data_IF_845669324421
#
_entry.id   IF_845669324421
#
_cell.length_a   1.000
_cell.length_b   1.000
_cell.length_c   1.000
_cell.angle_alpha   90.00
_cell.angle_beta   90.00
_cell.angle_gamma   90.00
#
_symmetry.space_group_name_H-M   'P 1'
#
loop_
_entity.id
_entity.type
_entity.pdbx_description
1 polymer ?
#
# COMPACT_ATOMS: atom_id res chain seq x y z
N UNK A 1 -16.54 0.91 18.94
CA UNK A 1 -14.95 0.98 18.12
C UNK A 1 -15.22 2.10 17.19
N UNK A 2 -13.93 3.22 17.17
CA UNK A 2 -13.69 4.45 16.69
C UNK A 2 -13.02 4.09 15.21
N UNK A 3 -13.01 4.80 14.16
CA UNK A 3 -11.94 5.21 12.63
C UNK A 3 -11.08 5.99 13.21
N UNK A 4 -10.32 6.05 12.31
CA UNK A 4 -9.49 7.26 11.73
C UNK A 4 -10.00 8.76 12.15
N UNK A 5 -11.14 9.36 12.29
CA UNK A 5 -11.66 9.66 12.44
C UNK A 5 -12.03 10.25 13.83
N UNK A 6 -12.37 9.41 14.57
CA UNK A 6 -12.79 9.24 16.27
C UNK A 6 -11.32 9.34 16.49
N UNK A 7 -10.27 8.79 16.16
CA UNK A 7 -9.06 8.78 17.07
C UNK A 7 -8.30 10.37 16.79
N UNK A 8 -8.74 11.20 15.81
CA UNK A 8 -8.45 12.47 15.34
C UNK A 8 -9.16 13.50 16.25
N UNK A 9 -10.24 13.61 16.75
CA UNK A 9 -11.06 14.06 17.46
C UNK A 9 -10.81 13.74 18.91
N UNK A 10 -10.02 12.61 19.64
CA UNK A 10 -9.77 12.35 21.04
C UNK A 10 -8.93 12.12 21.49
N UNK A 11 -7.59 11.67 20.63
CA UNK A 11 -6.33 11.77 20.71
C UNK A 11 -5.39 12.79 19.55
N UNK A 12 -6.00 13.59 19.04
CA UNK A 12 -5.42 14.65 17.92
C UNK A 12 -4.66 15.63 19.10
N UNK A 13 -5.36 16.03 20.60
CA UNK A 13 -4.95 16.92 21.13
C UNK A 13 -3.28 16.79 21.93
N UNK A 14 -2.71 15.18 21.46
CA UNK A 14 -1.92 14.80 22.56
C UNK A 14 -0.44 14.52 21.54
N UNK A 15 0.67 15.16 22.07
CA UNK A 15 1.73 15.56 20.79
C UNK A 15 2.41 14.62 21.24
N UNK A 16 3.34 14.17 20.30
CA UNK A 16 4.29 12.95 20.06
C UNK A 16 5.60 13.13 21.30
N UNK A 17 5.74 13.88 21.97
CA UNK A 17 6.47 13.93 23.17
C UNK A 17 6.13 12.87 24.24
N UNK A 18 4.48 13.48 24.62
CA UNK A 18 3.75 12.63 25.67
C UNK A 18 3.59 11.45 25.00
N UNK A 19 2.98 11.24 24.23
CA UNK A 19 2.67 9.95 23.59
C UNK A 19 3.50 9.45 22.13
N UNK A 20 4.01 8.25 22.57
CA UNK A 20 5.09 8.16 20.82
C UNK A 20 3.81 8.14 19.94
N UNK A 21 4.76 7.59 18.88
CA UNK A 21 4.46 7.24 17.55
C UNK A 21 3.67 5.44 18.14
N UNK A 22 2.29 5.06 17.59
CA UNK A 22 1.75 4.02 17.29
C UNK A 22 0.95 3.86 16.30
N UNK A 23 0.20 2.61 16.09
CA UNK A 23 -0.06 2.01 14.69
C UNK A 23 -1.33 2.91 13.68
N UNK A 24 -1.81 3.55 14.83
CA UNK A 24 -2.44 4.62 14.25
C UNK A 24 -2.27 5.79 13.37
N UNK A 25 -1.03 6.50 14.17
CA UNK A 25 -0.61 7.32 13.53
C UNK A 25 0.13 6.65 12.22
N UNK A 26 0.84 5.60 12.13
CA UNK A 26 1.27 5.00 11.18
C UNK A 26 0.61 4.81 10.12
N UNK A 27 -0.83 4.52 10.81
CA UNK A 27 -1.91 4.69 9.21
C UNK A 27 -2.41 6.16 8.38
N UNK A 28 -2.58 7.21 9.61
CA UNK A 28 -2.41 8.34 9.16
C UNK A 28 -1.44 8.38 8.45
N UNK A 29 -0.38 8.42 8.49
CA UNK A 29 1.11 8.89 8.04
C UNK A 29 0.84 8.18 6.33
N UNK A 30 0.65 6.68 6.09
CA UNK A 30 0.28 5.96 5.05
C UNK A 30 -0.74 6.48 4.26
N UNK A 31 -1.87 6.99 4.71
CA UNK A 31 -3.04 7.43 4.12
C UNK A 31 -2.42 8.97 3.62
N UNK A 32 -2.13 9.69 4.43
CA UNK A 32 -1.63 10.83 3.94
C UNK A 32 -0.80 10.95 3.06
N UNK A 33 0.20 10.16 2.48
CA UNK A 33 0.81 9.82 0.96
C UNK A 33 0.19 9.64 0.13
N UNK A 34 -1.24 9.16 -0.08
CA UNK A 34 -1.76 9.27 -0.98
C UNK A 34 -2.49 10.37 -1.67
N UNK A 35 -2.40 11.70 -0.70
CA UNK A 35 -2.29 12.79 -1.46
C UNK A 35 -1.18 13.32 -2.19
N UNK A 36 -1.22 13.85 -3.47
CA UNK A 36 -0.38 14.17 -4.54
C UNK A 36 0.25 15.86 -3.82
N UNK A 37 1.41 15.54 -3.06
CA UNK A 37 1.88 16.71 -2.68
C UNK A 37 2.50 17.70 -3.71
N UNK A 38 3.01 17.46 -4.85
CA UNK A 38 3.86 17.90 -6.12
C UNK A 38 3.37 19.36 -6.33
N UNK A 39 4.73 19.92 -6.35
CA UNK A 39 4.78 21.73 -6.11
C UNK A 39 4.15 22.49 -4.55
N UNK A 40 3.96 21.39 -3.28
CA UNK A 40 3.75 22.09 -2.27
C UNK A 40 4.53 21.59 -1.34
N UNK A 41 4.91 20.29 -1.32
CA UNK A 41 6.25 19.69 -0.04
C UNK A 41 7.48 19.77 -0.83
N UNK A 42 7.98 20.04 -0.41
CA UNK A 42 9.72 20.43 -0.87
C UNK A 42 10.29 18.99 -1.32
N UNK A 43 11.01 18.88 -2.26
CA UNK A 43 11.75 17.77 -2.83
C UNK A 43 12.82 17.20 -2.29
N UNK A 44 13.06 17.78 -1.03
CA UNK A 44 14.50 18.26 -0.01
C UNK A 44 13.99 18.48 0.99
N UNK A 45 15.17 18.41 2.12
CA UNK A 45 15.11 18.70 3.43
C UNK A 45 15.10 20.23 3.97
N UNK A 46 15.41 21.34 2.76
CA UNK A 46 15.99 22.60 3.51
C UNK A 46 14.92 23.13 3.78
N UNK A 47 13.48 23.46 3.36
CA UNK A 47 12.71 24.07 3.89
C UNK A 47 11.09 22.90 4.24
N UNK A 48 11.44 22.28 5.07
CA UNK A 48 10.32 21.81 5.30
C UNK A 48 9.22 22.05 5.76
N UNK A 49 7.45 21.83 5.54
CA UNK A 49 6.88 23.13 5.77
C UNK A 49 5.37 22.19 6.90
N UNK A 50 4.94 22.80 7.75
CA UNK A 50 3.87 22.09 8.53
C UNK A 50 2.97 21.73 7.60
N UNK A 51 2.56 20.87 8.11
CA UNK A 51 0.69 19.93 7.10
C UNK A 51 -0.25 20.95 7.05
N UNK A 52 -0.45 21.69 8.45
CA UNK A 52 -1.63 22.63 8.47
C UNK A 52 -1.65 23.61 7.08
N UNK A 53 0.11 24.03 6.59
CA UNK A 53 -0.10 24.70 6.09
C UNK A 53 0.33 24.10 4.21
N UNK A 54 0.99 23.15 4.57
CA UNK A 54 0.48 22.28 3.33
C UNK A 54 -0.66 21.57 2.87
N UNK A 55 -1.80 21.53 3.58
CA UNK A 55 -3.27 21.31 3.70
C UNK A 55 -4.11 23.11 3.00
N UNK A 56 -3.54 23.94 3.88
CA UNK A 56 -4.34 24.68 3.01
C UNK A 56 -4.01 25.15 1.68
N UNK A 57 -2.38 24.84 0.99
CA UNK A 57 -1.72 25.38 -0.37
C UNK A 57 -2.47 24.32 -0.73
N UNK A 58 -2.84 22.92 -0.62
CA UNK A 58 -3.73 22.09 -1.07
C UNK A 58 -4.85 22.27 -1.48
N UNK A 59 -6.04 22.55 -0.31
CA UNK A 59 -7.14 22.46 -0.40
C UNK A 59 -7.46 24.02 -1.46
N UNK A 60 -6.44 24.90 -1.89
CA UNK A 60 -6.37 26.06 -2.96
C UNK A 60 -6.25 25.50 -4.09
N UNK A 61 -5.92 24.49 -4.23
CA UNK A 61 -5.79 23.98 -5.73
C UNK A 61 -6.95 23.52 -6.58
N UNK A 62 -7.36 24.47 -7.88
CA UNK A 62 -8.28 23.85 -9.09
C UNK A 62 -8.77 22.43 -8.96
N UNK A 63 -7.48 21.56 -9.03
CA UNK A 63 -7.48 20.40 -9.67
C UNK A 63 -7.29 19.83 -8.21
N UNK A 64 -7.23 19.76 -6.85
CA UNK A 64 -7.22 19.14 -5.65
C UNK A 64 -8.15 17.76 -5.83
N UNK A 65 -9.27 17.73 -5.93
CA UNK A 65 -10.18 16.24 -6.27
C UNK A 65 -9.50 15.84 -7.47
N UNK A 66 -8.33 15.58 -8.05
CA UNK A 66 -7.56 14.89 -9.25
C UNK A 66 -6.25 14.46 -8.59
N UNK A 67 -6.00 14.91 -7.42
CA UNK A 67 -4.47 14.96 -6.81
C UNK A 67 -5.20 14.16 -5.83
N UNK A 68 -6.19 13.45 -5.51
CA UNK A 68 -6.58 12.39 -4.30
C UNK A 68 -7.16 11.47 -4.55
N UNK A 69 -6.85 10.06 -4.05
CA UNK A 69 -7.52 8.38 -4.30
C UNK A 69 -8.67 8.27 -4.14
N UNK A 70 -9.45 8.77 -3.00
CA UNK A 70 -10.92 9.28 -2.30
C UNK A 70 -10.95 10.29 -2.07
N UNK A 71 -12.28 10.24 -1.67
CA UNK A 71 -12.74 11.55 -1.06
C UNK A 71 -12.34 11.39 0.37
N UNK A 72 -12.27 10.58 0.92
CA UNK A 72 -11.86 10.62 2.81
C UNK A 72 -10.45 10.62 2.69
N UNK A 73 -9.65 10.66 1.73
CA UNK A 73 -8.21 11.48 1.96
C UNK A 73 -8.28 12.95 2.28
N UNK A 74 -9.10 13.82 1.24
CA UNK A 74 -9.22 15.24 1.69
C UNK A 74 -9.64 15.59 3.10
N UNK A 75 -11.18 14.18 3.65
CA UNK A 75 -11.26 14.83 4.57
C UNK A 75 -10.06 14.51 5.87
N UNK A 76 -9.50 13.34 5.82
CA UNK A 76 -8.34 13.01 6.51
C UNK A 76 -7.33 14.41 6.18
N UNK A 77 -6.92 15.03 5.53
CA UNK A 77 -5.74 15.98 5.26
C UNK A 77 -6.69 17.14 6.31
N UNK A 78 -8.07 17.09 6.06
CA UNK A 78 -8.53 18.61 6.77
C UNK A 78 -8.12 18.27 8.34
N UNK A 79 -8.92 17.34 8.84
CA UNK A 79 -8.77 16.55 9.85
C UNK A 79 -7.95 16.66 10.84
N UNK A 80 -6.61 15.91 10.24
CA UNK A 80 -4.97 16.00 10.85
C UNK A 80 -4.62 17.12 10.35
N UNK A 81 -4.98 18.31 9.99
CA UNK A 81 -4.21 19.80 9.37
C UNK A 81 -4.87 20.46 10.74
N UNK A 82 -6.14 20.18 11.66
CA UNK A 82 -6.85 20.90 12.41
C UNK A 82 -6.33 20.23 13.76
N UNK A 83 -5.78 19.21 13.94
CA UNK A 83 -5.61 18.39 14.90
C UNK A 83 -4.03 18.71 15.18
N UNK A 84 -3.64 19.10 16.61
CA UNK A 84 -2.78 20.07 17.21
C UNK A 84 -1.50 18.89 17.43
N UNK A 85 -1.63 17.55 17.26
CA UNK A 85 -0.62 16.19 16.75
C UNK A 85 -0.36 16.12 15.86
N UNK A 86 -0.64 16.91 15.02
CA UNK A 86 -0.12 16.11 13.35
C UNK A 86 -0.47 17.79 12.82
N UNK A 87 -0.46 19.07 13.07
CA UNK A 87 -0.75 20.24 12.49
C UNK A 87 0.12 20.91 12.40
N UNK A 88 1.07 21.01 13.27
CA UNK A 88 2.66 21.18 13.29
C UNK A 88 3.76 20.20 12.88
N UNK A 89 3.47 19.12 12.04
CA UNK A 89 3.93 18.03 11.56
C UNK A 89 5.10 18.28 10.74
N UNK A 90 6.10 18.57 10.32
CA UNK A 90 6.73 19.30 9.51
C UNK A 90 7.36 18.33 8.22
N UNK A 91 6.48 18.52 6.63
CA UNK A 91 6.48 17.59 5.32
C UNK A 91 7.78 18.30 4.54
N UNK A 92 8.20 17.00 4.23
CA UNK A 92 9.77 17.54 3.02
C UNK A 92 9.98 16.01 2.42
N UNK A 93 10.95 16.19 1.57
CA UNK A 93 11.34 15.00 0.44
C UNK A 93 10.15 14.56 -0.30
N UNK A 94 9.32 15.54 -0.58
CA UNK A 94 8.33 14.62 -1.05
C UNK A 94 8.57 14.19 -2.60
N UNK A 95 8.48 12.59 -2.87
CA UNK A 95 8.69 12.58 -4.38
C UNK A 95 7.49 11.66 -4.91
N UNK A 96 6.97 11.71 -6.37
CA UNK A 96 6.15 11.22 -6.98
C UNK A 96 6.73 11.05 -8.38
N UNK A 97 6.81 9.61 -9.02
CA UNK A 97 7.22 8.91 -10.13
C UNK A 97 6.18 8.45 -10.54
N UNK A 98 5.88 8.28 -11.98
CA UNK A 98 4.58 7.45 -12.81
C UNK A 98 5.52 7.79 -14.20
N UNK A 99 6.10 6.26 -14.44
CA UNK A 99 6.88 6.39 -15.58
C UNK A 99 6.42 4.97 -16.51
N UNK A 100 5.67 5.05 -17.00
CA UNK A 100 4.48 4.14 -18.22
C UNK A 100 5.63 3.53 -18.86
N UNK A 101 6.60 3.91 -19.20
CA UNK A 101 7.69 3.14 -20.00
C UNK A 101 8.37 1.73 -18.74
N UNK A 102 8.53 2.19 -17.79
CA UNK A 102 9.45 1.39 -16.98
C UNK A 102 8.50 1.03 -16.14
N UNK A 103 7.28 0.99 -15.94
CA UNK A 103 6.20 0.26 -15.41
C UNK A 103 5.82 0.51 -13.98
N UNK A 104 6.73 1.77 -13.57
CA UNK A 104 6.94 2.60 -12.37
C UNK A 104 5.63 3.24 -11.90
N UNK A 105 5.04 3.27 -10.59
CA UNK A 105 4.16 4.29 -9.76
C UNK A 105 4.61 4.23 -8.10
N UNK A 106 5.77 5.22 -7.80
CA UNK A 106 5.96 5.73 -6.88
C UNK A 106 5.58 6.83 -6.04
N UNK A 107 5.66 7.01 -5.09
CA UNK A 107 5.67 8.23 -4.07
C UNK A 107 5.79 7.97 -2.99
N UNK A 108 6.39 9.00 -1.85
CA UNK A 108 6.52 9.09 -1.03
C UNK A 108 6.68 10.12 -0.06
N UNK A 109 6.40 10.67 1.17
CA UNK A 109 6.71 11.97 2.13
C UNK A 109 7.17 11.75 3.44
N UNK A 110 8.10 12.08 3.70
CA UNK A 110 8.90 12.05 4.97
C UNK A 110 7.86 13.55 6.14
N UNK A 111 7.70 12.77 6.97
CA UNK A 111 7.20 13.55 8.26
C UNK A 111 8.02 13.65 9.25
N UNK A 112 8.62 15.03 10.10
CA UNK A 112 9.60 14.91 10.88
C UNK A 112 8.69 15.64 11.76
N UNK A 113 9.36 14.05 13.02
CA UNK A 113 8.47 14.14 14.33
C UNK A 113 9.12 14.91 15.55
N UNK A 114 8.35 15.97 16.00
CA UNK A 114 8.59 16.48 17.23
C UNK A 114 9.81 15.77 18.68
N UNK A 115 9.40 14.71 18.52
CA UNK A 115 10.57 13.79 19.04
C UNK A 115 12.09 13.07 18.38
N UNK A 116 12.33 14.32 17.23
CA UNK A 116 13.72 14.19 16.69
C UNK A 116 13.43 12.85 16.09
N UNK A 117 12.70 11.97 15.67
CA UNK A 117 12.75 11.53 14.48
C UNK A 117 12.00 11.45 13.18
N UNK A 118 12.33 10.61 11.82
CA UNK A 118 11.41 10.95 11.01
C UNK A 118 10.52 9.51 10.97
N UNK A 119 8.86 10.18 10.09
CA UNK A 119 8.43 9.23 9.45
C UNK A 119 8.25 9.12 8.21
N UNK A 120 8.83 8.13 7.26
CA UNK A 120 8.87 7.83 5.86
C UNK A 120 7.95 6.83 5.33
N UNK A 121 7.07 7.96 4.92
CA UNK A 121 5.35 6.75 4.62
C UNK A 121 5.42 6.70 2.95
N UNK A 122 4.81 5.92 2.61
CA UNK A 122 5.50 5.28 1.16
C UNK A 122 3.78 4.96 0.72
N UNK A 123 3.44 5.80 -0.83
CA UNK A 123 2.16 5.73 -1.32
C UNK A 123 2.00 3.78 -1.57
N UNK A 124 1.23 3.58 -1.49
CA UNK A 124 0.74 2.23 -2.30
C UNK A 124 -0.01 2.87 -3.72
N UNK A 125 -0.59 1.56 -4.12
CA UNK A 125 -1.08 2.03 -5.89
C UNK A 125 -2.26 2.98 -5.55
N UNK A 126 -2.20 3.93 -6.42
CA UNK A 126 -3.21 4.39 -7.00
C UNK A 126 -4.01 3.70 -7.93
N UNK A 127 -4.93 4.06 -8.63
CA UNK A 127 -6.06 3.95 -9.53
C UNK A 127 -5.39 3.86 -10.72
N UNK A 128 -3.78 3.93 -10.97
CA UNK A 128 -3.81 3.94 -12.55
C UNK A 128 -3.12 2.37 -12.79
N UNK A 129 -3.50 2.17 -14.41
CA UNK A 129 -3.31 0.55 -14.71
C UNK A 129 -1.69 0.46 -14.53
N UNK A 130 -0.82 1.30 -14.51
CA UNK A 130 0.55 1.26 -14.43
C UNK A 130 0.94 0.83 -13.11
N UNK A 131 0.22 1.35 -12.13
CA UNK A 131 0.29 0.62 -10.45
C UNK A 131 -0.06 -0.17 -10.11
N UNK A 132 -0.96 -1.03 -10.71
CA UNK A 132 -1.63 -1.88 -10.94
C UNK A 132 -1.29 -3.03 -11.93
N UNK A 133 -0.38 -3.15 -12.54
CA UNK A 133 0.43 -3.57 -13.41
C UNK A 133 1.48 -4.32 -12.57
N UNK A 134 2.50 -2.94 -11.87
CA UNK A 134 3.70 -3.02 -10.94
C UNK A 134 3.72 -3.80 -9.95
N UNK A 135 2.42 -3.84 -9.42
CA UNK A 135 1.70 -4.59 -7.89
C UNK A 135 1.40 -6.45 -8.36
N UNK A 136 1.01 -6.47 -9.43
CA UNK A 136 0.79 -7.81 -9.92
C UNK A 136 2.76 -8.52 -10.64
N UNK A 137 3.65 -7.48 -10.65
CA UNK A 137 4.92 -7.72 -10.95
C UNK A 137 5.55 -8.51 -9.83
N UNK A 138 5.44 -8.04 -8.41
CA UNK A 138 5.55 -7.88 -7.82
C UNK A 138 5.12 -9.89 -7.54
N UNK A 139 4.03 -10.50 -8.27
CA UNK A 139 4.55 -12.27 -7.78
C UNK A 139 5.38 -13.10 -8.55
N UNK A 140 6.24 -11.99 -9.50
CA UNK A 140 7.03 -12.89 -10.54
C UNK A 140 8.59 -12.55 -10.53
N UNK A 141 8.66 -10.97 -10.22
CA UNK A 141 9.81 -10.08 -10.40
C UNK A 141 10.52 -10.16 -9.17
N UNK A 142 11.90 -10.56 -9.10
CA UNK A 142 12.96 -10.30 -7.85
C UNK A 142 12.48 -8.94 -6.85
N UNK A 143 12.41 -7.85 -8.09
CA UNK A 143 12.15 -6.51 -7.60
C UNK A 143 11.52 -5.54 -8.72
N UNK A 144 10.48 -4.71 -7.91
CA UNK A 144 10.23 -3.74 -9.03
C UNK A 144 10.65 -2.47 -8.99
N UNK A 145 10.40 -1.72 -10.00
CA UNK A 145 11.03 -0.38 -9.73
C UNK A 145 10.79 0.19 -8.16
N UNK A 146 9.31 0.22 -8.03
CA UNK A 146 9.06 1.52 -7.10
C UNK A 146 9.53 0.86 -5.70
N UNK A 147 10.12 -0.24 -5.50
CA UNK A 147 10.78 -1.01 -4.36
C UNK A 147 12.38 -0.55 -4.57
N UNK A 148 13.06 -0.78 -5.50
CA UNK A 148 14.56 -0.04 -5.65
C UNK A 148 14.02 1.57 -5.41
N UNK A 149 13.01 2.29 -5.63
CA UNK A 149 13.19 3.53 -5.57
C UNK A 149 12.83 4.27 -4.25
N UNK A 150 12.51 3.18 -3.40
CA UNK A 150 11.88 3.10 -1.79
C UNK A 150 13.43 3.07 -1.44
N UNK A 151 14.03 2.15 -1.60
CA UNK A 151 15.20 2.00 -1.05
C UNK A 151 16.35 3.42 -1.28
N UNK A 152 16.50 3.67 -2.26
CA UNK A 152 16.85 4.58 -2.73
C UNK A 152 16.47 5.85 -1.93
N UNK A 153 15.52 5.91 -1.70
CA UNK A 153 14.86 7.34 -0.91
C UNK A 153 15.18 7.26 0.41
N UNK A 154 15.25 5.96 1.32
CA UNK A 154 15.45 5.93 2.49
C UNK A 154 17.12 6.01 2.60
N UNK A 155 18.21 5.47 1.66
CA UNK A 155 18.95 5.80 1.29
C UNK A 155 19.83 7.21 1.17
N UNK A 156 19.02 7.91 0.74
CA UNK A 156 19.31 9.52 0.13
C UNK A 156 18.83 10.17 1.42
N UNK A 157 17.55 9.69 2.15
CA UNK A 157 17.40 10.30 3.38
C UNK A 157 18.33 10.53 4.56
N UNK A 158 18.86 9.03 5.09
CA UNK A 158 19.35 8.83 5.67
C UNK A 158 21.02 9.46 6.08
N UNK A 159 21.43 9.56 4.52
CA UNK A 159 22.45 10.37 4.69
C UNK A 159 22.79 11.80 4.96
N UNK A 160 21.25 12.49 4.40
CA UNK A 160 21.33 14.06 4.61
C UNK A 160 20.35 14.34 6.20
N UNK A 161 19.80 13.07 6.77
CA UNK A 161 19.27 13.15 8.12
C UNK A 161 19.33 11.99 8.98
N UNK A 162 20.84 12.10 9.56
CA UNK A 162 21.10 10.76 10.81
C UNK A 162 20.62 10.42 11.89
N UNK A 163 19.32 10.90 11.76
CA UNK A 163 18.05 10.96 13.19
C UNK A 163 17.24 9.20 12.78
N UNK A 164 16.79 8.91 13.90
CA UNK A 164 15.82 7.89 13.65
C UNK A 164 14.96 7.61 13.15
N UNK A 165 14.68 6.51 12.42
CA UNK A 165 14.04 6.51 11.31
C UNK A 165 12.79 5.73 11.55
N UNK A 166 11.35 5.98 11.35
CA UNK A 166 9.74 5.27 11.07
C UNK A 166 9.85 5.15 9.68
N UNK A 167 9.44 3.71 8.83
CA UNK A 167 8.75 3.73 7.54
C UNK A 167 7.76 2.55 7.90
N UNK A 168 6.90 3.53 6.47
CA UNK A 168 5.51 2.81 6.68
C UNK A 168 4.19 2.81 5.85
N UNK A 169 3.68 2.26 5.07
CA UNK A 169 2.67 2.49 4.01
C UNK A 169 1.49 1.70 4.07
N UNK A 170 0.49 1.98 3.75
CA UNK A 170 -0.44 1.27 2.79
C UNK A 170 -0.31 0.23 2.12
N UNK A 171 -1.23 -1.05 1.55
CA UNK A 171 -0.99 -0.98 0.70
C UNK A 171 0.19 -1.86 -0.10
N UNK A 172 0.48 -1.74 -1.30
CA UNK A 172 1.81 -1.70 -1.91
C UNK A 172 2.87 -0.88 -1.37
N UNK A 173 2.45 0.34 -0.45
CA UNK A 173 3.83 1.03 -0.17
C UNK A 173 3.81 0.01 1.25
N UNK A 174 2.86 -0.49 1.99
CA UNK A 174 3.37 -1.30 2.86
C UNK A 174 4.62 -2.71 2.58
N UNK A 175 4.40 -2.67 1.29
CA UNK A 175 5.73 -3.76 1.19
C UNK A 175 6.61 -3.07 0.50
N UNK A 176 6.48 -1.67 0.24
CA UNK A 176 7.81 -0.72 -0.34
C UNK A 176 8.69 -0.54 1.09
N UNK A 177 8.00 -0.42 2.24
CA UNK A 177 8.20 -0.23 3.49
C UNK A 177 9.57 -1.15 3.76
N UNK A 178 8.98 -2.15 3.89
CA UNK A 178 9.77 -3.24 4.59
C UNK A 178 10.91 -3.66 3.66
N UNK A 179 10.92 -3.34 2.15
CA UNK A 179 11.65 -4.04 0.89
C UNK A 179 12.78 -2.73 1.18
N UNK A 180 12.66 -1.63 1.54
CA UNK A 180 13.49 -0.70 1.74
C UNK A 180 14.07 -0.87 2.86
N UNK A 181 13.66 -1.30 4.05
CA UNK A 181 13.96 -1.37 5.55
C UNK A 181 15.31 -2.52 4.92
N UNK A 182 14.88 -3.42 4.33
CA UNK A 182 15.36 -4.40 4.27
C UNK A 182 16.88 -4.27 3.11
N UNK A 183 16.68 -3.59 2.17
CA UNK A 183 17.82 -3.79 1.56
C UNK A 183 18.97 -2.05 1.91
N UNK A 184 18.98 -1.45 2.63
CA UNK A 184 19.59 -0.45 2.87
C UNK A 184 20.60 -1.12 3.49
N UNK A 185 21.95 -0.21 3.65
CA UNK A 185 22.86 -0.76 4.19
C UNK A 185 22.48 -1.25 5.83
N UNK A 186 23.47 -2.13 6.54
CA UNK A 186 22.98 -2.30 7.83
C UNK A 186 23.44 -1.01 9.17
N UNK A 187 24.12 0.07 8.49
CA UNK A 187 24.22 1.73 9.54
C UNK A 187 22.92 2.03 9.18
N UNK A 188 22.16 2.26 7.96
CA UNK A 188 21.11 2.45 8.19
C UNK A 188 19.89 1.83 8.93
N UNK A 189 20.37 0.25 8.56
CA UNK A 189 19.12 -0.08 9.58
C UNK A 189 19.11 -0.21 11.20
N UNK A 190 20.42 0.22 11.65
CA UNK A 190 19.85 0.82 13.14
C UNK A 190 19.70 2.14 12.93
N UNK A 191 19.81 2.31 12.31
CA UNK A 191 18.70 3.88 12.33
C UNK A 191 17.28 3.75 12.11
N UNK A 192 16.68 2.70 11.35
CA UNK A 192 15.61 2.44 11.53
C UNK A 192 15.02 2.04 12.86
N UNK A 193 13.91 2.74 14.18
CA UNK A 193 13.29 2.11 14.89
C UNK A 193 11.80 0.73 14.77
N UNK A 194 11.31 1.39 13.61
CA UNK A 194 10.10 0.78 13.08
C UNK A 194 9.17 0.47 11.80
N UNK A 195 8.95 -0.40 11.09
CA UNK A 195 8.84 -0.41 10.06
C UNK A 195 6.95 -1.02 9.68
N UNK A 196 6.06 -0.48 9.49
CA UNK A 196 4.75 -0.68 9.64
C UNK A 196 3.99 -0.83 8.16
N UNK A 197 4.20 -2.13 8.01
CA UNK A 197 3.51 -3.04 7.03
C UNK A 197 1.69 -3.16 6.98
N UNK A 198 0.86 -1.91 6.62
CA UNK A 198 -0.29 -1.88 6.48
C UNK A 198 -1.10 -2.32 5.97
N UNK A 199 -1.18 -4.03 5.58
CA UNK A 199 -2.10 -4.76 4.53
C UNK A 199 -1.25 -4.60 3.24
N UNK A 200 0.33 -4.93 3.50
CA UNK A 200 0.82 -4.69 2.04
C UNK A 200 0.79 -6.19 1.47
N UNK A 201 0.99 -6.64 0.78
CA UNK A 201 1.51 -8.01 0.35
C UNK A 201 2.66 -8.22 0.72
N UNK A 202 3.25 -9.66 1.01
CA UNK A 202 4.72 -10.22 1.41
C UNK A 202 5.79 -10.24 -0.03
N UNK A 203 6.34 -11.45 0.41
CA UNK A 203 7.73 -11.42 -0.67
C UNK A 203 7.93 -12.43 -1.04
N UNK A 204 8.36 -12.75 -2.12
CA UNK A 204 9.04 -13.87 -2.39
C UNK A 204 10.43 -14.64 -1.37
N UNK A 205 10.73 -16.08 -1.72
CA UNK A 205 11.07 -16.67 -0.85
C UNK A 205 12.62 -16.44 -0.76
N UNK A 206 13.13 -16.14 -1.88
CA UNK A 206 14.53 -15.18 -1.97
C UNK A 206 14.62 -13.78 -1.58
N UNK A 207 13.70 -13.16 -1.03
CA UNK A 207 13.54 -11.81 -0.51
C UNK A 207 13.56 -12.41 0.77
N UNK A 208 12.74 -13.42 1.54
CA UNK A 208 12.41 -13.77 2.69
C UNK A 208 13.68 -14.51 3.42
N UNK A 209 14.95 -15.02 2.62
CA UNK A 209 16.25 -15.51 2.91
C UNK A 209 17.05 -14.15 3.06
N UNK A 210 16.98 -13.60 2.05
CA UNK A 210 17.66 -11.78 2.75
C UNK A 210 18.24 -11.39 3.92
N UNK A 211 19.38 -11.57 4.08
CA UNK A 211 19.97 -11.73 5.61
C UNK A 211 19.59 -9.82 5.83
N UNK A 212 19.48 -8.60 5.06
CA UNK A 212 19.22 -7.49 5.36
C UNK A 212 17.58 -7.59 5.52
N UNK A 213 16.87 -8.61 5.22
CA UNK A 213 15.72 -8.93 5.24
C UNK A 213 15.48 -9.36 7.00
N UNK A 214 15.73 -10.29 7.18
CA UNK A 214 15.89 -11.13 8.60
C UNK A 214 16.33 -10.08 9.63
N UNK A 215 17.35 -9.55 9.35
CA UNK A 215 18.15 -8.27 10.32
C UNK A 215 16.79 -7.44 10.29
N UNK A 216 15.56 -7.16 9.76
CA UNK A 216 15.02 -5.67 9.83
C UNK A 216 13.17 -6.52 10.38
N UNK A 217 13.26 -7.84 10.53
CA UNK A 217 11.83 -8.73 10.39
C UNK A 217 11.85 -8.18 12.41
N UNK A 218 12.98 -7.96 13.40
CA UNK A 218 11.89 -7.50 14.63
C UNK A 218 11.62 -6.15 15.03
N UNK A 219 11.83 -5.24 14.26
CA UNK A 219 11.10 -3.94 14.01
C UNK A 219 9.91 -3.74 12.93
N UNK A 220 9.21 -5.04 12.34
CA UNK A 220 8.81 -5.35 11.27
C UNK A 220 7.18 -5.17 12.18
N UNK A 221 6.13 -4.82 12.28
CA UNK A 221 4.67 -4.12 12.18
C UNK A 221 3.94 -4.88 11.36
N UNK A 222 3.22 -5.65 11.34
CA UNK A 222 1.98 -6.32 9.94
C UNK A 222 0.61 -6.26 10.34
N UNK A 223 -0.06 -4.98 10.14
CA UNK A 223 -1.45 -5.21 10.29
C UNK A 223 -2.07 -5.51 9.31
N UNK A 224 -3.09 -6.82 9.35
CA UNK A 224 -3.95 -7.09 8.07
C UNK A 224 -5.83 -7.08 8.82
N UNK A 225 -6.42 -6.59 8.21
CA UNK A 225 -7.65 -7.02 8.29
C UNK A 225 -8.05 -8.54 8.06
N UNK A 226 -9.00 -8.17 8.96
CA UNK A 226 -9.44 -10.29 9.18
C UNK A 226 -10.17 -10.80 7.88
N UNK A 227 -10.22 -9.94 6.76
CA UNK A 227 -10.97 -10.40 5.86
C UNK A 227 -10.05 -9.76 4.58
N UNK A 228 -8.89 -9.57 4.80
CA UNK A 228 -7.87 -8.86 3.05
C UNK A 228 -7.75 -9.99 2.16
N UNK A 229 -7.42 -9.63 1.34
CA UNK A 229 -7.01 -10.46 0.53
C UNK A 229 -5.61 -10.32 -0.14
N UNK A 230 -5.28 -8.65 0.02
CA UNK A 230 -4.33 -8.63 -0.37
C UNK A 230 -2.53 -8.55 0.56
N UNK A 231 -3.20 -8.00 1.91
CA UNK A 231 -2.10 -8.72 2.96
C UNK A 231 -1.78 -9.99 2.96
N UNK A 232 -2.57 -11.09 2.19
CA UNK A 232 -2.24 -12.27 2.33
C UNK A 232 -1.91 -12.75 0.82
N UNK A 233 -1.98 -11.73 0.04
CA UNK A 233 -0.93 -12.09 -1.54
C UNK A 233 0.20 -12.25 -1.17
N UNK A 234 1.19 -13.83 -1.47
CA UNK A 234 2.56 -13.75 -1.20
C UNK A 234 3.17 -14.28 -0.05
N UNK A 235 4.15 -14.84 0.39
CA UNK A 235 4.70 -15.41 1.61
C UNK A 235 4.76 -13.96 2.60
N UNK A 236 4.18 -14.33 3.79
CA UNK A 236 5.05 -13.53 5.24
C UNK A 236 5.91 -14.37 5.95
N UNK A 237 6.72 -14.22 6.61
CA UNK A 237 7.48 -14.73 7.45
C UNK A 237 7.18 -14.11 8.64
N UNK A 238 7.00 -12.38 8.95
CA UNK A 238 6.84 -11.79 9.97
C UNK A 238 5.45 -12.22 10.84
N UNK A 239 5.29 -11.92 12.06
CA UNK A 239 4.19 -12.37 12.67
C UNK A 239 2.89 -11.25 12.45
N UNK A 240 2.07 -11.59 11.49
CA UNK A 240 0.80 -10.17 11.92
C UNK A 240 0.07 -10.36 12.49
N UNK A 241 -0.52 -9.46 12.76
CA UNK A 241 -1.64 -8.89 13.56
C UNK A 241 -2.97 -8.52 13.09
N UNK A 242 -3.88 -9.98 13.19
CA UNK A 242 -5.38 -9.48 12.19
C UNK A 242 -6.13 -8.37 13.37
N UNK A 243 -6.71 -7.69 12.34
CA UNK A 243 -7.66 -6.43 12.50
C UNK A 243 -8.46 -6.39 12.27
N UNK A 244 -9.67 -5.95 13.24
CA UNK A 244 -11.03 -5.56 12.75
C UNK A 244 -11.51 -4.75 11.74
N UNK A 245 -12.40 -4.81 10.82
CA UNK A 245 -13.01 -3.98 9.81
C UNK A 245 -14.43 -3.78 9.58
N UNK A 246 -15.10 -2.91 9.44
CA UNK A 246 -16.41 -2.36 8.97
C UNK A 246 -16.64 -2.74 8.03
N UNK A 247 -16.08 -2.99 7.27
CA UNK A 247 -16.19 -3.05 5.16
C UNK A 247 -15.78 -5.25 5.65
N UNK A 248 -16.61 -5.55 4.62
CA UNK A 248 -16.51 -7.00 4.18
C UNK A 248 -15.82 -7.70 2.82
N UNK A 249 -14.97 -8.28 2.74
CA UNK A 249 -14.25 -9.01 1.82
C UNK A 249 -13.47 -7.77 1.31
N UNK A 250 -13.23 -7.48 0.04
CA UNK A 250 -11.90 -6.71 -0.50
C UNK A 250 -12.18 -5.05 -0.03
N UNK A 251 -13.47 -5.13 0.40
CA UNK A 251 -13.66 -3.29 0.99
C UNK A 251 -12.80 -3.25 2.43
N UNK A 252 -12.20 -4.18 3.02
CA UNK A 252 -11.57 -3.94 4.43
C UNK A 252 -10.27 -3.89 4.10
N UNK A 253 -9.78 -3.80 2.65
CA UNK A 253 -8.48 -3.10 2.12
C UNK A 253 -8.42 -1.44 2.69
N UNK A 254 -9.82 -0.96 2.55
CA UNK A 254 -9.65 0.43 2.44
C UNK A 254 -9.25 1.12 3.81
N UNK A 255 -7.98 1.45 4.07
CA UNK A 255 -8.04 1.79 5.84
C UNK A 255 -8.97 2.93 6.72
N UNK A 256 -10.03 3.70 6.23
CA UNK A 256 -10.53 4.48 6.57
C UNK A 256 -11.95 3.62 7.26
N UNK A 257 -11.58 1.70 6.84
CA UNK A 257 -12.82 0.90 7.66
C UNK A 257 -12.28 0.56 8.41
N UNK A 258 -11.36 0.55 9.00
CA UNK A 258 -10.54 -0.33 10.26
C UNK A 258 -11.02 0.30 11.45
N UNK A 259 -10.75 -0.57 12.77
CA UNK A 259 -11.76 -0.48 14.26
C UNK A 259 -10.50 0.34 14.69
N UNK A 260 -10.76 1.03 15.45
CA UNK A 260 -9.34 1.64 16.32
C UNK A 260 -10.25 1.81 17.63
N UNK A 261 -8.91 1.26 18.47
CA UNK A 261 -9.24 1.42 20.18
C UNK A 261 -7.97 1.46 20.75
N UNK A 262 -8.28 2.82 21.16
CA UNK A 262 -7.47 3.40 22.02
C UNK A 262 -6.20 4.38 20.97
N UNK A 263 -4.80 3.80 21.06
CA UNK A 263 -3.86 4.23 20.28
C UNK A 263 -3.42 2.69 19.31
N UNK A 264 -4.11 1.96 19.00
CA UNK A 264 -4.37 0.83 18.66
C UNK A 264 -5.23 0.48 17.56
N UNK A 265 -5.23 -1.18 17.00
CA UNK A 265 -6.61 -1.22 15.96
C UNK A 265 -7.26 -2.45 16.96
N UNK A 266 -8.61 -2.50 16.81
CA UNK A 266 -9.17 -3.76 17.44
C UNK A 266 -9.01 -4.80 16.72
N UNK A 267 -8.12 -5.89 17.56
CA UNK A 267 -7.38 -7.26 17.32
C UNK A 267 -8.76 -7.84 16.97
N UNK A 268 -8.78 -9.41 16.12
CA UNK A 268 -8.66 -10.34 16.00
C UNK A 268 -8.32 -11.59 16.55
N UNK A 269 -8.83 -12.45 16.96
CA UNK A 269 -8.06 -13.70 17.44
C UNK A 269 -7.47 -14.76 16.11
N UNK A 270 -8.43 -14.30 15.26
CA UNK A 270 -8.38 -15.62 13.73
C UNK A 270 -8.87 -14.79 12.46
N UNK A 271 -8.69 -14.58 11.53
CA UNK A 271 -8.89 -14.40 10.04
C UNK A 271 -9.94 -15.72 10.12
N UNK A 272 -11.40 -14.83 9.09
CA UNK A 272 -11.95 -15.52 9.68
C UNK A 272 -11.98 -16.60 8.45
N UNK A 273 -12.79 -17.65 8.63
CA UNK A 273 -12.82 -18.74 8.07
C UNK A 273 -12.80 -18.83 6.76
N UNK A 274 -14.60 -18.36 6.17
CA UNK A 274 -14.70 -17.47 4.89
C UNK A 274 -13.28 -16.70 3.75
N UNK A 275 -12.79 -16.37 4.74
CA UNK A 275 -12.02 -15.23 3.75
C UNK A 275 -10.23 -16.34 3.55
N UNK A 276 -9.90 -17.17 4.56
CA UNK A 276 -8.82 -18.35 4.49
C UNK A 276 -9.36 -18.90 3.21
N UNK A 277 -10.37 -19.04 3.10
CA UNK A 277 -11.10 -19.81 1.33
C UNK A 277 -10.43 -19.46 0.62
N UNK A 278 -11.41 -17.73 0.07
CA UNK A 278 -10.67 -16.98 -0.78
C UNK A 278 -9.80 -17.38 -1.09
N UNK A 279 -8.67 -16.62 0.11
CA UNK A 279 -7.45 -16.53 0.04
C UNK A 279 -6.57 -17.78 -0.38
N UNK A 280 -6.82 -18.64 -0.07
CA UNK A 280 -6.18 -20.30 -0.69
C UNK A 280 -6.20 -20.24 -2.00
N UNK A 281 -7.49 -19.66 -2.26
CA UNK A 281 -7.75 -20.20 -3.79
C UNK A 281 -7.08 -19.33 -4.47
N UNK A 282 -7.03 -17.85 -4.47
CA UNK A 282 -6.43 -16.96 -4.76
C UNK A 282 -4.21 -17.57 -4.84
N UNK A 283 -4.28 -17.56 -3.91
CA UNK A 283 -2.71 -17.78 -3.21
C UNK A 283 -2.67 -19.02 -4.47
N UNK A 284 -3.26 -19.89 -4.39
CA UNK A 284 -2.84 -21.44 -4.88
C UNK A 284 -2.70 -21.04 -6.21
N UNK A 285 -3.56 -20.32 -7.15
CA UNK A 285 -4.06 -20.40 -8.24
C UNK A 285 -2.42 -19.49 -8.86
N UNK A 286 -2.64 -18.10 -8.36
CA UNK A 286 -1.10 -17.72 -8.41
C UNK A 286 0.41 -18.66 -8.91
N UNK A 287 0.47 -19.32 -7.27
CA UNK A 287 1.42 -19.93 -6.97
C UNK A 287 1.16 -21.20 -7.61
N UNK A 288 0.40 -21.75 -8.51
CA UNK A 288 0.43 -22.62 -9.49
C UNK A 288 0.85 -22.33 -10.69
N UNK A 289 0.88 -21.61 -10.93
CA UNK A 289 1.66 -20.43 -12.58
C UNK A 289 2.81 -20.24 -12.30
N UNK A 290 3.50 -20.49 -13.55
CA UNK A 290 4.75 -20.41 -13.47
C UNK A 290 5.45 -19.11 -13.47
N UNK A 291 6.55 -18.53 -13.35
CA UNK A 291 7.26 -16.83 -13.33
C UNK A 291 6.52 -16.46 -14.39
N UNK A 292 6.85 -16.82 -15.84
CA UNK A 292 6.76 -16.71 -17.26
C UNK A 292 4.75 -17.08 -17.19
N UNK A 293 4.51 -17.62 -17.07
CA UNK A 293 2.85 -17.78 -17.12
C UNK A 293 2.43 -16.21 -16.41
N UNK A 294 2.82 -16.35 -15.09
CA UNK A 294 2.19 -15.18 -14.28
C UNK A 294 2.77 -13.45 -15.31
N UNK A 295 3.65 -13.74 -15.90
CA UNK A 295 4.20 -12.57 -16.82
C UNK A 295 3.48 -12.31 -17.81
N UNK A 296 2.84 -13.66 -18.95
CA UNK A 296 2.26 -13.72 -19.83
C UNK A 296 0.36 -13.29 -19.64
N UNK A 297 0.53 -13.34 -18.35
CA UNK A 297 -1.50 -12.99 -17.80
C UNK A 297 -0.98 -11.82 -17.79
N UNK A 298 -0.20 -11.46 -16.53
CA UNK A 298 -0.13 -9.46 -16.36
C UNK A 298 -0.49 -8.77 -17.75
N UNK A 299 0.53 -8.80 -18.41
CA UNK A 299 0.69 -8.65 -19.57
C UNK A 299 -0.35 -8.36 -20.93
N UNK A 300 -0.80 -10.00 -21.06
CA UNK A 300 -2.08 -9.63 -21.53
C UNK A 300 -3.20 -9.14 -21.16
N UNK A 301 -3.57 -8.93 -19.90
CA UNK A 301 -4.34 -8.42 -19.02
C UNK A 301 -4.18 -6.60 -19.48
N UNK A 302 -3.01 -6.19 -18.88
CA UNK A 302 -2.80 -5.05 -18.86
C UNK A 302 -2.74 -4.27 -20.58
N UNK A 303 -2.42 -4.97 -21.51
CA UNK A 303 -2.40 -4.65 -23.10
C UNK A 303 -4.39 -4.70 -23.04
N UNK A 304 -4.88 -5.40 -22.86
CA UNK A 304 -6.33 -5.35 -22.91
C UNK A 304 -6.93 -4.24 -22.23
N UNK A 305 -6.92 -3.99 -20.80
CA UNK A 305 -7.42 -2.79 -20.28
C UNK A 305 -7.14 -1.63 -20.91
N UNK A 306 -5.69 -1.38 -21.44
CA UNK A 306 -4.51 -0.11 -22.26
C UNK A 306 -5.27 0.23 -23.47
N UNK A 307 -5.80 -1.28 -24.19
CA UNK A 307 -6.30 -0.95 -25.41
C UNK A 307 -8.22 -0.59 -24.98
N UNK A 308 -8.46 -0.51 -24.36
CA UNK A 308 -9.58 -0.10 -23.71
C UNK A 308 -9.81 1.66 -24.03
N UNK A 309 -8.84 1.88 -24.03
CA UNK A 309 -8.47 3.27 -23.97
C UNK A 309 -8.27 3.97 -22.55
N UNK A 310 -8.90 2.99 -21.10
CA UNK A 310 -8.68 3.83 -20.20
C UNK A 310 -7.49 3.64 -19.30
N UNK A 311 -7.15 4.65 -18.60
CA UNK A 311 -5.80 5.29 -17.61
C UNK A 311 -6.10 4.37 -16.48
N UNK A 312 -7.27 4.59 -15.47
CA UNK A 312 -7.45 4.27 -14.61
C UNK A 312 -8.69 3.16 -14.67
N UNK A 313 -8.12 2.36 -13.36
CA UNK A 313 -9.79 1.13 -13.18
C UNK A 313 -10.72 2.04 -12.80
N UNK A 314 -11.17 3.13 -12.38
CA UNK A 314 -12.15 3.43 -12.70
C UNK A 314 -12.99 3.92 -13.69
N UNK A 315 -11.74 4.30 -15.02
CA UNK A 315 -12.03 4.94 -16.62
C UNK A 315 -12.65 3.46 -16.99
N UNK A 316 -12.20 2.48 -16.87
CA UNK A 316 -12.61 1.06 -17.18
C UNK A 316 -14.20 1.15 -17.13
N UNK A 317 -14.92 1.69 -15.79
CA UNK A 317 -16.58 1.32 -16.09
C UNK A 317 -17.03 2.51 -16.89
N UNK A 318 -16.68 3.33 -17.60
CA UNK A 318 -17.22 3.92 -18.55
C UNK A 318 -17.78 3.21 -19.47
N UNK A 319 -19.21 3.39 -19.82
CA UNK A 319 -19.63 2.21 -21.14
C UNK A 319 -18.91 2.02 -22.56
N UNK A 320 -18.31 3.36 -23.14
CA UNK A 320 -17.41 3.70 -24.04
C UNK A 320 -16.10 2.00 -23.63
N UNK A 321 -15.26 2.42 -22.81
CA UNK A 321 -14.52 1.51 -22.44
C UNK A 321 -14.02 0.57 -22.47
N UNK A 322 -15.89 -0.16 -21.77
CA UNK A 322 -16.31 -1.10 -21.68
C UNK A 322 -16.66 -1.88 -22.98
N UNK A 323 -17.10 -1.15 -23.53
CA UNK A 323 -17.09 -1.39 -25.33
C UNK A 323 -15.99 -2.10 -26.09
N UNK A 324 -14.58 -1.00 -25.53
CA UNK A 324 -13.40 -1.30 -26.38
C UNK A 324 -12.88 -2.09 -25.79
N UNK A 325 -13.06 -2.48 -24.59
CA UNK A 325 -12.40 -3.70 -23.98
C UNK A 325 -12.68 -4.92 -24.36
N UNK A 326 -13.95 -5.04 -24.31
CA UNK A 326 -14.60 -6.52 -25.59
C UNK A 326 -14.43 -6.35 -26.64
N UNK A 327 -13.90 -5.36 -27.20
CA UNK A 327 -13.49 -5.63 -29.11
C UNK A 327 -12.31 -6.14 -28.87
N UNK A 328 -11.15 -5.46 -27.94
CA UNK A 328 -10.12 -5.55 -27.91
C UNK A 328 -9.94 -7.03 -27.62
N UNK A 329 -10.72 -7.88 -27.05
CA UNK A 329 -10.47 -8.99 -26.30
C UNK A 329 -11.20 -9.96 -27.21
N UNK A 330 -12.32 -9.65 -28.15
CA UNK A 330 -12.49 -10.59 -28.91
C UNK A 330 -11.59 -10.35 -30.70
N UNK A 331 -10.74 -9.24 -30.62
CA UNK A 331 -9.83 -9.20 -31.73
C UNK A 331 -8.17 -9.74 -31.47
N UNK A 332 -8.07 -10.28 -30.14
CA UNK A 332 -7.01 -10.61 -29.76
C UNK A 332 -6.87 -11.87 -29.46
N UNK A 333 -6.93 -13.17 -30.16
CA UNK A 333 -7.02 -14.28 -30.07
C UNK A 333 -6.18 -15.13 -29.26
N UNK A 334 -4.92 -14.62 -28.86
CA UNK A 334 -3.79 -15.18 -28.36
C UNK A 334 -4.17 -14.69 -26.55
N UNK A 335 -4.58 -13.43 -26.20
CA UNK A 335 -4.64 -13.29 -25.36
C UNK A 335 -6.06 -13.36 -24.70
N UNK A 336 -6.89 -14.22 -25.32
CA UNK A 336 -8.34 -14.43 -25.22
C UNK A 336 -8.34 -15.62 -24.73
N UNK A 337 -7.45 -16.70 -25.24
CA UNK A 337 -6.97 -18.01 -25.01
C UNK A 337 -6.68 -18.19 -23.68
N UNK A 338 -5.25 -17.59 -23.38
CA UNK A 338 -4.71 -17.12 -22.45
C UNK A 338 -5.78 -16.84 -20.59
N UNK A 339 -6.20 -15.77 -21.24
CA UNK A 339 -7.37 -14.96 -20.02
C UNK A 339 -8.22 -16.15 -19.64
N UNK A 340 -9.08 -17.06 -20.82
CA UNK A 340 -10.20 -17.56 -20.66
C UNK A 340 -9.32 -19.27 -20.26
N UNK A 341 -8.23 -19.22 -20.23
CA UNK A 341 -7.67 -20.65 -19.83
C UNK A 341 -7.30 -20.29 -18.47
N UNK A 342 -6.98 -19.36 -18.02
CA UNK A 342 -6.37 -18.72 -16.53
C UNK A 342 -7.47 -18.87 -15.50
N UNK A 343 -8.61 -17.97 -16.11
CA UNK A 343 -9.66 -17.75 -15.38
C UNK A 343 -10.35 -19.12 -15.12
N UNK A 344 -10.42 -19.81 -15.83
CA UNK A 344 -11.21 -21.20 -15.85
C UNK A 344 -10.35 -21.91 -14.30
N UNK A 345 -9.07 -22.13 -14.98
CA UNK A 345 -8.12 -22.71 -13.52
C UNK A 345 -8.52 -22.11 -12.19
N UNK A 346 -8.52 -20.86 -12.48
CA UNK A 346 -8.71 -20.22 -11.23
C UNK A 346 -10.11 -20.81 -10.75
N UNK A 347 -11.42 -20.53 -11.54
CA UNK A 347 -12.43 -21.19 -10.89
C UNK A 347 -12.44 -22.54 -10.53
N UNK A 348 -11.52 -23.42 -11.04
CA UNK A 348 -11.43 -24.87 -10.31
C UNK A 348 -10.59 -24.79 -9.65
N UNK A 349 -9.71 -24.06 -9.07
CA UNK A 349 -8.89 -23.73 -7.97
C UNK A 349 -9.63 -23.35 -7.09
N UNK A 350 -10.23 -22.60 -6.95
CA UNK A 350 -11.57 -21.97 -6.36
C UNK A 350 -12.71 -23.13 -6.11
N UNK A 351 -13.69 -23.77 -6.92
CA UNK A 351 -13.94 -24.95 -6.47
C UNK A 351 -13.70 -26.07 -5.53
N UNK A 352 -12.32 -26.33 -6.06
CA UNK A 352 -11.57 -27.18 -5.33
C UNK A 352 -11.47 -27.07 -3.67
N UNK A 353 -11.42 -25.53 -3.29
CA UNK A 353 -11.04 -25.30 -1.78
C UNK A 353 -12.50 -25.07 -1.42
N UNK A 354 -13.50 -25.45 -1.91
CA UNK A 354 -14.50 -25.38 -1.16
C UNK A 354 -14.54 -26.35 -0.30
N UNK A 355 -15.57 -26.02 0.86
CA UNK A 355 -15.72 -26.68 2.26
C UNK A 355 -16.39 -28.62 1.47
N UNK A 356 -15.97 -29.60 1.35
CA UNK A 356 -16.36 -30.82 1.01
C UNK A 356 -17.31 -30.87 2.31
N UNK A 357 -19.00 -30.69 2.12
CA UNK A 357 -19.65 -31.29 3.39
C UNK A 357 -19.36 -32.71 3.39
N UNK A 358 -18.32 -33.08 4.38
CA UNK A 358 -18.81 -34.90 4.31
C UNK A 358 -20.59 -35.41 4.45
N UNK A 359 -21.03 -36.05 3.35
CA UNK A 359 -22.23 -36.45 3.72
C UNK A 359 -21.60 -38.04 4.09
N UNK A 360 -22.18 -37.71 5.29
CA UNK A 360 -22.80 -38.69 5.96
C UNK A 360 -24.62 -39.11 5.93
#
# INVERSE_FOLDING_TARGET
MGTLFDYLDWRGDIDFRAVPVNPVDALIFSALSYINFQGIVPENLENPIPLSVAADAFLRLVDAQERIRVKSDLQLLRAAADAPRFANLRLAFYRSKLIVEEETQFAAVTFLLEDGSAFLAFRGTDYSLVGWKEDFNMSFQDSVPAQREAAAYVAELAESYPLPLRLGGHSKGGNLAVYAAAKVSPNIQKQILEVYNLDGPGFSEAMMSDPGYLGILPKVKTYIPEGSIIGMLLEQRDEYQAIKSRQLGLLQHEPYSWEIQAGDFEHTEEISKANRFTDKAITNWIRDMSPEEREAFVDATYQLLSASGASSVGELLHPKNILAFFKALNTNDESRKLLTGEMKDFFKAAYASLPQNDKT
#
